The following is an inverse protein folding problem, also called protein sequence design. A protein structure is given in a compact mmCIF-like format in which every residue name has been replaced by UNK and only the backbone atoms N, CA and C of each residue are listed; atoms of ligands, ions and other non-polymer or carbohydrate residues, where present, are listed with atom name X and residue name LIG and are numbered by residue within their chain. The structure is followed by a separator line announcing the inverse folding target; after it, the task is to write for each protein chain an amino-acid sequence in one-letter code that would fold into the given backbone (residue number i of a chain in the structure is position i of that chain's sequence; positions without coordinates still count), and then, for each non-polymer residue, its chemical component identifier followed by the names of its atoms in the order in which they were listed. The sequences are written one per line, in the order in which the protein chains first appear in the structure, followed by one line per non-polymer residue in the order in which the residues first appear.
data_IF_268963560740
#
_entry.id   IF_268963560740
#
_cell.length_a   1.000
_cell.length_b   1.000
_cell.length_c   1.000
_cell.angle_alpha   90.00
_cell.angle_beta   90.00
_cell.angle_gamma   90.00
#
_symmetry.space_group_name_H-M   'P 1'
#
loop_
_entity.id
_entity.type
_entity.pdbx_description
1 polymer ?
#
# COMPACT_ATOMS: atom_id res chain seq x y z
N UNK A 1 -34.41 6.51 33.94
CA UNK A 1 -33.32 5.88 34.23
C UNK A 1 -32.73 5.50 32.95
N UNK A 2 -31.79 5.84 32.74
CA UNK A 2 -30.90 5.65 31.51
C UNK A 2 -30.40 4.17 31.27
N UNK A 3 -31.22 3.35 30.16
CA UNK A 3 -30.32 2.11 29.82
C UNK A 3 -28.87 2.44 28.87
N UNK A 4 -28.05 2.70 30.36
CA UNK A 4 -26.51 2.34 29.86
C UNK A 4 -26.58 0.93 28.64
N UNK A 5 -26.57 1.17 27.32
CA UNK A 5 -26.35 -0.17 26.80
C UNK A 5 -24.71 -0.60 26.83
N UNK A 6 -24.33 -1.39 27.79
CA UNK A 6 -23.27 -1.81 27.58
C UNK A 6 -22.81 -2.98 26.34
N UNK A 7 -21.77 -2.13 25.58
CA UNK A 7 -21.48 -2.78 24.23
C UNK A 7 -20.67 -3.73 24.78
N UNK A 8 -20.95 -4.97 25.00
CA UNK A 8 -20.21 -6.10 25.36
C UNK A 8 -18.60 -5.77 23.66
N UNK A 9 -17.75 -5.72 23.91
CA UNK A 9 -17.03 -5.59 22.74
C UNK A 9 -16.67 -7.05 22.76
N UNK A 10 -17.65 -7.89 21.55
CA UNK A 10 -17.19 -9.37 21.46
C UNK A 10 -15.62 -9.32 21.19
N UNK A 11 -14.80 -10.41 21.81
CA UNK A 11 -13.16 -10.53 21.99
C UNK A 11 -13.39 -11.78 20.42
N UNK A 12 -12.62 -11.59 20.20
CA UNK A 12 -12.03 -12.34 18.78
C UNK A 12 -10.83 -13.19 19.29
N UNK A 13 -10.61 -14.51 19.18
CA UNK A 13 -9.59 -15.18 19.52
C UNK A 13 -8.14 -15.12 18.36
N UNK A 14 -7.29 -14.79 18.09
CA UNK A 14 -5.94 -15.09 17.54
C UNK A 14 -5.08 -16.25 17.94
N UNK A 15 -5.21 -17.10 16.69
CA UNK A 15 -4.11 -17.91 17.38
C UNK A 15 -3.06 -17.71 16.11
N UNK A 16 -1.84 -17.47 16.52
CA UNK A 16 -0.35 -16.90 15.90
C UNK A 16 0.42 -18.18 15.24
N UNK A 17 1.24 -17.92 13.96
CA UNK A 17 2.19 -19.17 13.51
C UNK A 17 2.91 -19.92 14.57
N UNK A 18 3.58 -19.11 15.82
CA UNK A 18 4.18 -19.37 16.63
C UNK A 18 3.24 -20.10 18.26
N UNK A 19 2.25 -20.53 17.48
CA UNK A 19 1.38 -21.45 19.13
C UNK A 19 0.94 -20.29 19.72
N UNK A 20 0.88 -18.96 20.09
CA UNK A 20 0.56 -18.18 20.70
C UNK A 20 -0.88 -17.59 20.64
N UNK A 21 -1.52 -17.33 21.84
CA UNK A 21 -3.31 -17.20 21.52
C UNK A 21 -3.26 -15.39 22.09
N UNK A 22 -4.03 -14.58 21.15
CA UNK A 22 -4.49 -13.32 21.66
C UNK A 22 -5.98 -13.12 21.66
N UNK A 23 -6.43 -12.00 22.54
CA UNK A 23 -7.64 -11.80 22.35
C UNK A 23 -7.92 -10.21 21.67
N UNK A 24 -8.33 -10.27 20.80
CA UNK A 24 -8.27 -8.59 20.22
C UNK A 24 -9.97 -8.12 20.22
N UNK A 25 -10.63 -7.16 20.46
CA UNK A 25 -11.50 -6.41 20.02
C UNK A 25 -12.30 -6.78 19.12
N UNK A 26 -13.30 -7.24 18.27
CA UNK A 26 -14.01 -7.25 16.97
C UNK A 26 -13.32 -5.93 16.30
N UNK A 27 -13.39 -5.83 15.34
CA UNK A 27 -13.49 -4.59 14.73
C UNK A 27 -11.81 -4.06 14.93
N UNK A 28 -10.73 -4.54 16.19
CA UNK A 28 -9.14 -4.04 15.28
C UNK A 28 -8.64 -4.54 14.71
N UNK A 29 -7.70 -4.05 14.25
CA UNK A 29 -7.07 -4.47 12.90
C UNK A 29 -5.80 -5.38 13.60
N UNK A 30 -4.52 -5.66 12.63
CA UNK A 30 -3.01 -6.59 13.42
C UNK A 30 -2.51 -5.52 13.33
N UNK A 31 -2.57 -4.13 12.99
CA UNK A 31 -0.87 -3.05 12.97
C UNK A 31 -0.34 -3.08 14.17
N UNK A 32 -1.02 -3.16 15.48
CA UNK A 32 -0.65 -2.74 17.06
C UNK A 32 0.18 -4.61 17.55
N UNK A 33 -0.63 -4.87 16.81
CA UNK A 33 0.07 -6.75 16.86
C UNK A 33 1.25 -6.90 15.99
N UNK A 34 1.35 -6.69 14.81
CA UNK A 34 2.34 -6.36 14.15
C UNK A 34 3.72 -5.58 14.87
N UNK A 35 3.34 -4.40 15.49
CA UNK A 35 4.45 -3.57 15.98
C UNK A 35 5.03 -3.77 17.30
N UNK A 36 4.15 -4.91 18.16
CA UNK A 36 4.55 -5.39 19.14
C UNK A 36 5.58 -6.80 18.74
N UNK A 37 5.06 -7.79 17.80
CA UNK A 37 6.16 -8.67 17.92
C UNK A 37 7.05 -8.46 16.27
N UNK A 38 7.41 -7.02 16.21
CA UNK A 38 8.45 -6.56 15.07
C UNK A 38 9.98 -7.26 15.49
N UNK A 39 10.08 -7.41 16.81
CA UNK A 39 11.34 -7.96 17.47
C UNK A 39 11.38 -9.47 17.36
N UNK A 40 10.40 -9.86 16.78
CA UNK A 40 10.83 -11.59 16.62
C UNK A 40 10.98 -11.49 14.99
N UNK A 41 10.68 -10.54 13.92
CA UNK A 41 11.10 -10.45 13.14
C UNK A 41 12.50 -10.24 12.47
N UNK A 42 13.12 -10.72 11.15
CA UNK A 42 14.60 -10.27 10.61
C UNK A 42 14.29 -8.69 9.94
N UNK A 43 13.16 -8.61 9.13
CA UNK A 43 12.74 -7.27 8.28
C UNK A 43 11.63 -6.93 8.90
N UNK A 44 10.91 -5.14 8.35
CA UNK A 44 9.90 -4.87 8.74
C UNK A 44 8.59 -6.20 8.36
N UNK A 45 7.66 -6.21 9.40
CA UNK A 45 6.26 -6.95 8.87
C UNK A 45 5.46 -5.91 8.12
N UNK A 46 4.94 -6.30 7.13
CA UNK A 46 4.20 -5.44 5.87
C UNK A 46 2.99 -6.03 5.63
N UNK A 47 2.55 -7.20 5.83
CA UNK A 47 1.53 -7.72 5.48
C UNK A 47 1.28 -9.25 6.70
N UNK A 48 -0.34 -9.36 6.78
CA UNK A 48 -0.70 -10.40 7.42
C UNK A 48 -1.50 -11.66 6.22
N UNK A 49 -1.35 -12.57 6.72
CA UNK A 49 -2.14 -13.98 6.29
C UNK A 49 -3.13 -14.34 7.32
N UNK A 50 -4.16 -14.07 7.71
CA UNK A 50 -5.26 -14.13 7.93
C UNK A 50 -6.57 -15.47 7.36
N UNK A 51 -6.71 -16.48 8.48
CA UNK A 51 -7.31 -17.87 7.95
C UNK A 51 -6.59 -17.98 6.32
N UNK A 52 -5.79 -17.94 6.55
CA UNK A 52 -4.99 -18.32 4.92
C UNK A 52 -5.05 -17.02 3.38
N UNK A 53 -5.78 -15.80 3.57
CA UNK A 53 -5.72 -14.66 3.18
C UNK A 53 -4.91 -13.80 3.27
N UNK A 54 -3.84 -13.36 2.18
CA UNK A 54 -3.15 -11.95 2.77
C UNK A 54 -4.04 -10.62 2.81
N UNK A 55 -3.69 -10.31 3.86
CA UNK A 55 -4.43 -8.88 4.18
C UNK A 55 -3.84 -7.65 4.93
N UNK A 56 -4.30 -6.43 4.55
CA UNK A 56 -3.44 -5.56 4.85
C UNK A 56 -3.60 -5.28 6.56
N UNK A 57 -2.05 -4.56 7.16
CA UNK A 57 -2.47 -4.65 8.57
C UNK A 57 -3.44 -4.05 9.01
N UNK A 58 -4.00 -3.09 8.38
CA UNK A 58 -4.86 -2.05 8.99
C UNK A 58 -6.46 -2.57 8.61
N UNK A 59 -6.40 -3.47 8.30
CA UNK A 59 -7.74 -4.23 7.85
C UNK A 59 -8.57 -4.51 9.43
N UNK A 60 -9.83 -4.03 9.36
CA UNK A 60 -10.36 -4.53 10.67
C UNK A 60 -11.03 -5.94 10.78
N UNK A 61 -10.73 -6.65 11.70
CA UNK A 61 -11.12 -8.01 11.43
C UNK A 61 -12.56 -8.01 12.31
N UNK A 62 -13.32 -9.57 11.61
CA UNK A 62 -14.50 -9.59 12.25
C UNK A 62 -14.95 -11.22 12.71
N UNK A 63 -13.89 -12.36 12.41
CA UNK A 63 -13.81 -13.24 12.97
C UNK A 63 -13.11 -13.54 13.88
N UNK A 64 -13.14 -14.74 14.88
CA UNK A 64 -11.41 -15.96 15.36
C UNK A 64 -10.95 -15.94 14.04
N UNK A 65 -9.33 -16.37 14.03
CA UNK A 65 -8.66 -16.85 13.18
C UNK A 65 -7.29 -17.10 13.46
N UNK A 66 -6.43 -17.39 12.39
CA UNK A 66 -4.79 -17.91 12.10
C UNK A 66 -4.49 -17.06 11.82
N UNK A 67 -3.54 -15.92 12.32
CA UNK A 67 -2.56 -15.28 11.98
C UNK A 67 -1.39 -15.68 11.91
N UNK A 68 0.12 -15.24 10.37
CA UNK A 68 0.87 -15.11 10.12
C UNK A 68 1.24 -13.76 9.65
N UNK A 69 2.36 -13.34 10.18
CA UNK A 69 3.07 -12.03 9.57
C UNK A 69 4.02 -12.28 8.28
N UNK A 70 3.63 -11.58 7.08
CA UNK A 70 4.99 -11.56 6.17
C UNK A 70 6.16 -10.05 5.97
N UNK A 71 7.39 -10.46 6.09
CA UNK A 71 7.83 -9.53 6.25
C UNK A 71 8.56 -9.04 4.49
N UNK A 72 9.13 -8.11 4.63
CA UNK A 72 9.36 -7.22 3.73
C UNK A 72 10.84 -8.06 2.78
N UNK A 73 11.43 -8.64 3.68
CA UNK A 73 12.78 -9.49 2.85
C UNK A 73 11.54 -11.10 2.00
N UNK A 74 10.57 -11.17 1.59
CA UNK A 74 10.15 -12.05 1.68
C UNK A 74 9.34 -11.94 -0.09
N UNK A 75 9.35 -12.62 -1.16
CA UNK A 75 8.52 -12.07 -2.80
C UNK A 75 7.28 -11.42 -1.97
N UNK A 76 6.48 -12.10 -1.36
CA UNK A 76 4.99 -11.44 -0.96
C UNK A 76 5.14 -9.87 -0.45
N UNK A 77 5.91 -9.44 0.51
CA UNK A 77 6.48 -8.35 0.95
C UNK A 77 7.11 -7.83 0.58
N UNK A 78 7.69 -8.06 -0.51
CA UNK A 78 8.32 -7.11 -1.62
C UNK A 78 7.42 -6.59 -2.41
N UNK A 79 6.24 -7.55 -3.38
CA UNK A 79 5.37 -6.96 -3.63
C UNK A 79 4.30 -6.00 -2.77
N UNK A 80 4.16 -6.28 -1.77
CA UNK A 80 3.86 -4.90 -0.63
C UNK A 80 4.00 -3.54 -0.36
N UNK A 81 6.04 -3.86 -0.41
CA UNK A 81 6.16 -2.74 -0.49
C UNK A 81 6.55 -1.77 -2.05
N UNK A 82 6.59 -2.60 -3.34
CA UNK A 82 6.59 -2.11 -4.47
C UNK A 82 5.65 -1.21 -4.90
N UNK A 83 4.23 -1.92 -4.41
CA UNK A 83 2.47 -1.15 -4.13
C UNK A 83 2.96 0.00 -3.79
N UNK A 84 3.50 -0.02 -2.55
CA UNK A 84 3.82 1.10 -1.60
C UNK A 84 4.11 2.25 -2.34
N UNK A 85 5.74 1.82 -2.91
CA UNK A 85 6.02 3.02 -3.38
C UNK A 85 5.81 3.65 -5.01
N UNK A 86 4.65 2.75 -5.78
CA UNK A 86 4.21 3.32 -6.99
C UNK A 86 2.96 4.40 -6.12
N UNK A 87 2.43 3.59 -5.03
CA UNK A 87 1.13 4.58 -4.28
C UNK A 87 1.38 5.81 -4.55
N UNK A 88 3.27 6.45 -3.32
CA UNK A 88 3.80 7.09 -3.29
C UNK A 88 4.26 7.85 -4.43
N UNK A 89 4.29 7.34 -5.77
CA UNK A 89 4.80 7.95 -6.63
C UNK A 89 3.73 8.87 -7.68
N UNK A 90 2.37 8.29 -7.80
CA UNK A 90 1.48 8.44 -8.15
C UNK A 90 0.33 9.68 -6.96
N UNK A 91 0.78 9.58 -6.17
CA UNK A 91 0.48 10.89 -4.86
C UNK A 91 1.60 11.83 -5.05
N UNK A 92 2.93 11.72 -5.19
CA UNK A 92 3.76 12.70 -5.55
C UNK A 92 3.75 13.64 -6.75
N UNK A 93 3.41 12.32 -7.64
CA UNK A 93 3.06 12.49 -9.16
C UNK A 93 1.65 13.94 -9.23
N UNK A 94 0.77 13.82 -8.83
CA UNK A 94 -0.27 14.04 -8.60
C UNK A 94 -0.20 15.81 -7.93
N UNK A 95 0.55 15.80 -6.64
CA UNK A 95 0.84 17.29 -6.15
C UNK A 95 1.61 17.79 -7.04
N UNK A 96 2.68 17.48 -7.51
CA UNK A 96 3.70 18.54 -8.15
C UNK A 96 3.21 18.75 -9.54
N UNK A 97 2.64 18.04 -9.86
CA UNK A 97 2.71 17.81 -11.59
C UNK A 97 1.13 17.06 -11.78
N UNK A 98 -0.07 17.70 -11.84
CA UNK A 98 -1.83 17.42 -11.65
C UNK A 98 -1.51 16.90 -12.88
N UNK A 99 -0.80 17.78 -13.84
CA UNK A 99 -1.42 17.39 -15.71
C UNK A 99 -0.68 16.14 -16.21
N UNK A 100 0.33 15.23 -14.93
CA UNK A 100 0.60 14.31 -14.98
C UNK A 100 0.28 12.71 -15.43
N UNK A 101 0.13 11.96 -16.34
CA UNK A 101 -0.43 10.22 -16.27
C UNK A 101 0.59 10.00 -16.37
N UNK A 102 0.47 8.94 -15.45
CA UNK A 102 2.11 7.42 -14.70
C UNK A 102 0.79 6.50 -15.26
N UNK A 103 1.31 5.77 -16.39
CA UNK A 103 1.11 4.45 -16.67
C UNK A 103 1.87 3.61 -16.33
N UNK A 104 1.73 1.97 -15.03
CA UNK A 104 2.34 1.20 -14.61
C UNK A 104 2.33 0.22 -16.61
N UNK A 105 3.45 -0.22 -16.59
CA UNK A 105 3.78 -1.03 -18.23
C UNK A 105 4.60 -2.08 -17.46
N UNK A 106 5.54 -2.56 -17.33
CA UNK A 106 6.21 -3.60 -17.15
C UNK A 106 7.83 -3.32 -15.93
N UNK A 107 8.06 -4.55 -15.27
CA UNK A 107 9.42 -4.42 -14.63
C UNK A 107 10.07 -4.36 -15.77
N UNK A 108 11.50 -4.01 -14.83
CA UNK A 108 13.10 -3.87 -15.90
C UNK A 108 13.77 -4.60 -14.62
N UNK A 109 13.94 -6.21 -14.48
CA UNK A 109 15.00 -6.51 -13.72
C UNK A 109 13.90 -6.50 -12.62
N UNK A 110 14.75 -5.74 -11.57
CA UNK A 110 14.49 -5.09 -10.29
C UNK A 110 13.85 -3.85 -10.25
N UNK A 111 13.18 -3.11 -11.42
CA UNK A 111 12.87 -2.09 -11.54
C UNK A 111 11.60 -2.21 -12.10
N UNK A 112 10.38 -1.23 -11.49
CA UNK A 112 9.16 -0.72 -12.38
C UNK A 112 9.38 0.25 -13.20
N UNK A 113 8.47 0.13 -14.29
CA UNK A 113 8.76 1.10 -15.67
C UNK A 113 7.16 2.01 -15.34
N UNK A 114 7.45 2.98 -15.52
CA UNK A 114 5.94 3.78 -15.52
C UNK A 114 6.07 4.91 -16.97
N UNK A 115 5.39 4.51 -18.35
CA UNK A 115 5.37 5.22 -18.99
C UNK A 115 4.70 7.08 -18.56
N UNK A 116 4.89 7.85 -19.08
CA UNK A 116 4.15 9.46 -18.70
C UNK A 116 3.45 9.16 -20.72
N UNK A 117 2.19 9.62 -20.01
CA UNK A 117 0.92 9.52 -21.15
C UNK A 117 0.55 11.01 -21.67
N UNK A 118 1.51 11.96 -20.64
CA UNK A 118 1.23 13.32 -20.91
C UNK A 118 1.07 13.97 -21.99
N UNK A 119 0.58 15.11 -22.49
CA UNK A 119 1.37 16.02 -23.44
C UNK A 119 2.50 16.66 -23.02
N UNK A 120 2.33 17.23 -22.02
CA UNK A 120 3.70 17.57 -21.46
C UNK A 120 4.63 16.50 -20.12
N UNK A 121 5.54 16.21 -21.11
CA UNK A 121 6.36 14.80 -20.25
C UNK A 121 6.46 15.11 -19.11
N UNK A 122 7.07 14.70 -18.18
CA UNK A 122 8.05 14.72 -16.82
C UNK A 122 9.33 15.11 -17.08
N UNK A 123 10.31 15.94 -16.70
CA UNK A 123 11.43 16.52 -17.32
C UNK A 123 12.46 15.76 -15.72
N UNK A 124 13.39 16.13 -15.99
CA UNK A 124 14.77 15.27 -15.63
C UNK A 124 14.54 15.51 -13.72
N UNK A 125 14.38 17.00 -13.77
CA UNK A 125 14.06 18.20 -13.05
C UNK A 125 13.24 17.89 -11.96
N UNK A 126 11.31 17.45 -12.83
CA UNK A 126 10.40 17.13 -11.98
C UNK A 126 10.68 15.65 -11.51
N UNK A 127 11.54 14.66 -12.11
CA UNK A 127 11.36 13.75 -11.29
C UNK A 127 12.31 13.47 -10.20
N UNK A 128 13.19 14.41 -10.31
CA UNK A 128 14.09 14.80 -8.57
C UNK A 128 13.03 15.44 -7.88
N UNK A 129 12.39 16.51 -8.27
CA UNK A 129 11.67 17.37 -7.13
C UNK A 129 10.66 16.20 -6.94
N UNK A 130 10.24 15.02 -7.56
CA UNK A 130 8.93 14.00 -7.27
C UNK A 130 9.62 12.90 -5.99
N UNK A 131 10.64 12.75 -6.26
CA UNK A 131 11.65 11.57 -5.60
C UNK A 131 12.25 12.17 -3.90
N UNK A 132 12.66 13.59 -4.12
CA UNK A 132 12.59 14.79 -3.07
C UNK A 132 11.53 14.86 -2.04
N UNK A 133 10.41 14.80 -2.62
CA UNK A 133 9.17 14.96 -2.18
C UNK A 133 8.56 13.77 -1.23
N UNK A 134 9.30 12.48 -2.11
CA UNK A 134 8.72 10.75 -1.60
C UNK A 134 9.56 10.11 -0.35
N UNK A 135 10.63 10.81 -0.53
CA UNK A 135 11.63 10.89 0.48
C UNK A 135 11.28 11.87 1.88
N UNK A 136 10.59 12.86 1.50
CA UNK A 136 10.06 13.72 2.54
C UNK A 136 9.10 12.81 3.12
N UNK A 137 8.23 12.16 2.16
CA UNK A 137 6.95 11.34 2.80
C UNK A 137 7.19 10.01 3.86
N UNK A 138 8.97 9.67 3.54
CA UNK A 138 9.44 8.43 4.30
C UNK A 138 9.85 9.14 5.61
N UNK A 139 10.52 10.40 5.72
CA UNK A 139 10.86 10.80 6.88
C UNK A 139 9.87 11.70 7.85
N UNK A 140 8.75 11.72 7.36
CA UNK A 140 7.93 12.49 8.22
C UNK A 140 6.67 10.91 8.60
N UNK A 141 7.08 9.68 7.60
CA UNK A 141 6.29 8.69 7.65
C UNK A 141 4.96 8.81 7.63
N UNK A 142 4.71 9.57 6.07
CA UNK A 142 3.41 9.94 6.00
C UNK A 142 2.41 8.59 6.23
N UNK A 143 0.84 8.46 6.85
CA UNK A 143 0.58 7.73 6.67
C UNK A 143 -0.52 7.11 5.43
N UNK A 144 -0.96 5.37 5.50
CA UNK A 144 -1.39 5.64 4.25
C UNK A 144 -2.59 5.03 4.95
N UNK A 145 -3.77 5.51 4.40
CA UNK A 145 -4.85 5.24 5.49
C UNK A 145 -5.54 4.11 4.35
N UNK A 146 -6.71 3.32 5.07
CA UNK A 146 -7.63 2.70 4.15
C UNK A 146 -9.42 3.52 4.67
N UNK A 147 -9.90 3.48 3.11
CA UNK A 147 -10.96 4.03 3.62
C UNK A 147 -12.06 2.98 3.04
N UNK A 148 -12.94 2.93 3.56
CA UNK A 148 -14.28 2.23 2.78
C UNK A 148 -15.29 2.71 2.44
N UNK A 149 -15.41 2.96 0.68
CA UNK A 149 -16.18 3.37 0.05
C UNK A 149 -17.71 2.79 -0.17
N UNK A 150 -18.71 2.72 -0.69
CA UNK A 150 -19.83 2.26 -1.34
C UNK A 150 -19.19 2.43 -2.96
N UNK A 151 -19.88 1.69 -4.08
CA UNK A 151 -18.84 1.62 -5.25
C UNK A 151 -19.33 2.53 -5.95
N UNK A 152 -19.77 3.49 -6.04
CA UNK A 152 -19.73 4.79 -6.60
C UNK A 152 -18.95 5.87 -6.21
N UNK A 153 -18.78 6.30 -4.84
CA UNK A 153 -17.94 7.13 -4.49
C UNK A 153 -16.67 6.42 -4.63
N UNK A 154 -16.04 5.53 -4.92
CA UNK A 154 -14.93 5.10 -4.56
C UNK A 154 -14.32 4.76 -6.30
N UNK A 155 -15.40 4.46 -7.41
CA UNK A 155 -15.56 4.64 -8.97
C UNK A 155 -14.83 6.38 -9.36
N UNK A 156 -15.82 7.32 -8.53
CA UNK A 156 -15.39 8.44 -9.04
C UNK A 156 -14.06 8.85 -8.21
N UNK A 157 -13.47 8.42 -7.40
CA UNK A 157 -11.77 8.14 -7.07
C UNK A 157 -11.10 7.67 -8.08
N UNK A 158 -11.27 6.57 -8.48
CA UNK A 158 -11.02 5.69 -9.21
C UNK A 158 -10.87 6.04 -10.92
N UNK A 159 -12.07 6.81 -11.24
CA UNK A 159 -11.59 7.12 -12.61
C UNK A 159 -10.82 8.09 -12.88
N UNK A 160 -10.22 9.23 -11.52
CA UNK A 160 -9.27 10.14 -11.86
C UNK A 160 -7.59 9.44 -12.13
N UNK A 161 -7.48 8.10 -12.26
CA UNK A 161 -6.22 7.69 -11.40
C UNK A 161 -5.94 6.07 -12.43
N UNK A 162 -6.64 5.36 -12.61
CA UNK A 162 -7.30 3.63 -13.14
C UNK A 162 -6.72 4.13 -14.76
N UNK A 163 -6.40 2.92 -15.09
CA UNK A 163 -6.26 2.62 -16.06
C UNK A 163 -7.65 1.98 -16.96
N UNK A 164 -8.03 2.50 -18.03
CA UNK A 164 -9.26 1.69 -18.53
C UNK A 164 -9.70 0.57 -18.49
N UNK A 165 -8.62 -0.90 -18.08
CA UNK A 165 -8.76 -1.73 -17.69
C UNK A 165 -9.22 -1.90 -16.51
N UNK A 166 -8.34 -1.24 -15.73
CA UNK A 166 -8.67 -1.40 -14.16
C UNK A 166 -10.64 -0.76 -13.88
N UNK A 167 -10.69 0.49 -14.41
CA UNK A 167 -11.86 0.69 -14.08
C UNK A 167 -12.95 0.06 -15.12
N UNK A 168 -13.17 -0.81 -16.02
CA UNK A 168 -13.66 -1.92 -16.46
C UNK A 168 -13.44 -3.05 -15.44
N UNK A 169 -12.91 -3.78 -14.95
CA UNK A 169 -13.10 -4.59 -13.54
C UNK A 169 -13.98 -4.00 -12.56
N UNK A 170 -13.57 -2.89 -12.14
CA UNK A 170 -14.25 -2.28 -11.25
C UNK A 170 -15.74 -2.28 -11.60
N UNK A 171 -16.24 -1.59 -13.02
CA UNK A 171 -17.46 -2.03 -13.14
C UNK A 171 -17.90 -3.60 -13.17
N UNK A 172 -17.77 -3.85 -13.09
CA UNK A 172 -18.30 -5.52 -12.99
C UNK A 172 -18.70 -5.48 -11.45
N UNK A 173 -18.01 -5.51 -10.49
CA UNK A 173 -17.99 -5.54 -9.51
C UNK A 173 -19.59 -4.75 -8.81
N UNK A 174 -20.54 -5.59 -7.98
CA UNK A 174 -21.94 -5.34 -7.71
C UNK A 174 -22.02 -3.95 -7.35
N UNK A 175 -23.15 -3.46 -7.22
CA UNK A 175 -23.50 -1.80 -6.67
C UNK A 175 -23.47 -1.60 -5.32
N UNK A 176 -23.85 -2.87 -4.91
CA UNK A 176 -23.96 -3.01 -3.62
C UNK A 176 -22.54 -3.04 -2.78
N UNK A 177 -21.25 -2.68 -3.06
CA UNK A 177 -20.15 -3.62 -3.27
C UNK A 177 -19.29 -1.94 -1.98
N UNK A 178 -18.88 -2.40 -1.19
CA UNK A 178 -18.36 -1.36 -0.53
C UNK A 178 -16.59 -1.76 -0.71
N UNK A 179 -16.03 -0.91 -1.68
CA UNK A 179 -14.44 -0.98 -2.27
C UNK A 179 -13.87 -0.32 -0.79
N UNK A 180 -12.11 -0.74 -0.84
CA UNK A 180 -10.93 -0.08 0.02
C UNK A 180 -10.66 0.94 -1.21
N UNK A 181 -10.50 1.78 -0.44
CA UNK A 181 -9.51 3.03 -1.23
C UNK A 181 -8.02 3.28 -0.66
N UNK A 182 -7.16 3.62 -1.17
CA UNK A 182 -6.20 3.83 0.11
C UNK A 182 -6.01 5.54 -0.13
N UNK A 183 -5.64 6.48 0.54
CA UNK A 183 -5.53 7.89 0.85
C UNK A 183 -3.92 7.96 1.70
N UNK A 184 -3.12 8.94 0.73
CA UNK A 184 -1.61 9.40 1.23
C UNK A 184 -1.45 10.52 0.59
N UNK A 185 -1.16 11.60 1.25
CA UNK A 185 -1.05 12.89 1.76
C UNK A 185 -2.00 13.74 1.13
N UNK A 186 -3.38 13.30 1.14
CA UNK A 186 -4.77 13.53 1.30
C UNK A 186 -5.07 13.18 -0.54
N UNK A 187 -4.56 12.60 -1.43
CA UNK A 187 -4.52 11.92 -2.63
C UNK A 187 -5.29 10.30 -2.41
N UNK A 188 -6.60 10.05 -2.86
CA UNK A 188 -7.14 9.24 -2.69
C UNK A 188 -7.08 7.97 -4.38
N UNK A 189 -6.72 7.02 -4.16
CA UNK A 189 -6.43 6.04 -4.82
C UNK A 189 -6.76 4.28 -4.87
N UNK A 190 -6.84 3.61 -5.80
CA UNK A 190 -7.33 2.60 -5.56
C UNK A 190 -6.39 1.47 -6.49
N UNK A 191 -5.48 0.79 -5.38
CA UNK A 191 -4.30 -0.48 -5.91
C UNK A 191 -4.38 -1.49 -5.48
N UNK A 192 -5.27 -2.95 -6.13
CA UNK A 192 -5.17 -4.15 -5.43
C UNK A 192 -4.02 -4.20 -4.65
N UNK A 193 -4.81 -5.14 -3.46
CA UNK A 193 -3.79 -5.74 -2.26
C UNK A 193 -3.25 -4.52 -1.36
N UNK A 194 -2.60 -5.25 -0.18
CA UNK A 194 -2.19 -4.57 0.81
C UNK A 194 -0.74 -3.99 0.35
N UNK A 195 -1.23 -2.65 1.46
CA UNK A 195 0.17 -1.73 1.57
C UNK A 195 0.62 -1.32 2.75
N UNK A 196 2.04 -1.16 2.97
CA UNK A 196 2.53 -0.52 3.75
C UNK A 196 1.64 0.15 4.53
N UNK A 197 2.32 0.20 6.10
CA UNK A 197 0.66 1.66 7.15
C UNK A 197 1.10 2.61 7.09
N UNK A 198 2.22 3.30 6.21
CA UNK A 198 3.07 4.09 6.24
C UNK A 198 4.42 4.40 5.28
N UNK A 199 4.43 5.50 4.57
CA UNK A 199 5.46 5.58 4.10
C UNK A 199 6.82 5.33 4.33
N UNK A 200 7.07 5.20 5.80
CA UNK A 200 8.47 5.15 6.28
C UNK A 200 8.60 3.44 6.05
N UNK A 201 8.02 2.22 5.57
CA UNK A 201 8.54 1.55 5.54
C UNK A 201 9.45 0.77 4.16
N UNK A 202 9.31 2.31 3.14
CA UNK A 202 9.96 1.75 1.99
C UNK A 202 10.92 3.11 1.62
N UNK A 203 11.54 3.04 2.53
CA UNK A 203 13.06 4.09 2.43
C UNK A 203 14.06 4.01 1.49
N UNK A 204 14.13 3.07 0.57
CA UNK A 204 15.29 2.44 -0.01
C UNK A 204 14.57 2.89 -1.40
N UNK A 205 14.50 3.92 -2.24
CA UNK A 205 14.61 3.53 -3.73
C UNK A 205 15.34 4.57 -4.43
N UNK A 206 14.85 4.47 -5.78
CA UNK A 206 15.45 6.00 -6.40
C UNK A 206 14.69 5.64 -7.72
N UNK A 207 14.39 7.08 -8.02
CA UNK A 207 13.69 7.31 -9.64
C UNK A 207 14.55 7.86 -10.68
N UNK A 208 14.51 6.60 -11.66
CA UNK A 208 15.10 7.32 -13.25
C UNK A 208 14.58 8.04 -13.96
N UNK A 209 14.82 8.97 -14.75
CA UNK A 209 14.49 8.97 -16.02
C UNK A 209 14.94 7.87 -17.12
N UNK A 210 14.04 7.57 -17.71
CA UNK A 210 13.74 6.53 -18.61
C UNK A 210 12.68 6.37 -19.51
N UNK A 211 13.53 6.30 -20.71
CA UNK A 211 12.60 6.60 -22.06
C UNK A 211 11.69 7.46 -22.21
N UNK A 212 10.40 7.19 -22.23
CA UNK A 212 8.80 8.21 -22.02
C UNK A 212 8.56 8.45 -20.75
N UNK A 213 9.28 8.20 -19.59
CA UNK A 213 8.50 7.81 -18.53
C UNK A 213 9.90 7.79 -17.32
N UNK A 214 9.58 7.09 -16.83
CA UNK A 214 9.81 6.98 -14.99
C UNK A 214 10.12 5.64 -14.78
N UNK A 215 11.41 5.18 -14.46
CA UNK A 215 12.01 3.73 -13.40
C UNK A 215 11.75 3.96 -12.23
N UNK A 216 11.20 3.62 -11.42
CA UNK A 216 11.17 2.77 -9.63
C UNK A 216 12.32 2.50 -9.79
N UNK A 217 13.49 2.27 -9.18
CA UNK A 217 14.45 0.79 -8.70
C UNK A 217 14.04 0.77 -7.13
N UNK A 218 14.48 -0.31 -7.11
CA UNK A 218 13.81 -0.62 -5.22
C UNK A 218 14.53 -2.01 -5.02
N UNK A 219 14.85 -2.29 -3.79
CA UNK A 219 15.10 -3.15 -3.43
C UNK A 219 14.77 -4.57 -3.51
N UNK A 220 16.06 -5.71 -3.85
CA UNK A 220 15.08 -6.81 -4.34
C UNK A 220 14.95 -8.07 -2.60
N UNK A 221 14.69 -8.98 -2.55
CA UNK A 221 14.06 -9.77 -1.75
C UNK A 221 15.48 -10.38 -0.60
N UNK A 222 16.74 -10.67 -1.34
CA UNK A 222 17.97 -11.26 -0.50
C UNK A 222 18.81 -9.80 -0.18
N UNK A 223 18.21 -8.48 -0.30
CA UNK A 223 19.21 -7.54 0.33
C UNK A 223 17.96 -6.21 0.39
N UNK A 224 16.94 -5.91 0.82
CA UNK A 224 15.82 -5.31 0.95
C UNK A 224 16.39 -3.55 1.99
N UNK A 225 17.48 -3.69 1.95
CA UNK A 225 18.23 -2.28 2.44
C UNK A 225 19.13 -1.57 1.25
N UNK A 226 19.40 -2.73 0.19
CA UNK A 226 20.52 -2.10 -0.70
C UNK A 226 19.64 -1.73 -1.78
N UNK A 227 19.95 -0.93 -2.50
CA UNK A 227 19.48 -0.73 -3.78
C UNK A 227 20.64 -1.56 -5.22
N UNK A 228 20.19 -2.22 -5.97
CA UNK A 228 21.11 -3.18 -6.91
C UNK A 228 21.23 -1.77 -8.03
N UNK A 229 22.01 -1.65 -8.51
CA UNK A 229 22.40 -0.82 -9.97
C UNK A 229 21.75 -1.09 -10.71
N UNK A 230 20.73 -0.18 -11.52
CA UNK A 230 20.00 -0.06 -12.66
C UNK A 230 21.39 0.01 -14.13
N UNK A 231 20.84 -0.83 -15.01
CA UNK A 231 21.73 -0.98 -16.04
C UNK A 231 20.30 -1.21 -17.64
#
# INVERSE_FOLDING_TARGET
MLHCRLWKNKMLKLKLSNGQERDVAKGSNLLALAQELQGEYASPIVEAVFNGEGIDLQRPLQTDGTVSFIEVNTPEGMRVYVRTLLFMLLAATKKLRPDVHLEVRNTLGSALYCIDNSQQKLTAEDIKAIEAYMHDMVERREPVQLKRLPKAEAMEMACAICSEDSLALLKEVPEDTVLTVNTLDGWNGYLFGAMCPDAGYVPYFELLPYADGVVINYPDTGSWTVLPPFE
#
